data_IF_567584975524
#
_entry.id   IF_567584975524
#
_cell.length_a   1.000
_cell.length_b   1.000
_cell.length_c   1.000
_cell.angle_alpha   90.00
_cell.angle_beta   90.00
_cell.angle_gamma   90.00
#
_symmetry.space_group_name_H-M   'P 1'
#
loop_
_entity.id
_entity.type
_entity.pdbx_description
1 polymer ?
#
# COMPACT_ATOMS: atom_id res chain seq x y z
N UNK A 1 10.34 -5.46 -4.11
CA UNK A 1 9.17 -5.45 -3.53
C UNK A 1 9.74 -5.57 -1.92
N UNK A 2 9.71 -4.87 -0.89
CA UNK A 2 10.08 -5.82 0.66
C UNK A 2 8.54 -6.27 1.10
N UNK A 3 8.53 -7.51 1.71
CA UNK A 3 7.40 -8.32 2.44
C UNK A 3 7.21 -7.65 3.44
N UNK A 4 6.37 -6.53 4.03
CA UNK A 4 6.11 -5.98 5.78
C UNK A 4 6.37 -6.99 6.23
N UNK A 5 4.79 -7.55 6.12
CA UNK A 5 3.64 -8.44 7.06
C UNK A 5 2.68 -9.19 5.96
N UNK A 6 2.28 -10.86 6.79
CA UNK A 6 0.86 -11.44 5.83
C UNK A 6 0.13 -11.20 6.95
N UNK A 7 -1.49 -10.87 6.44
CA UNK A 7 -2.19 -10.68 7.23
C UNK A 7 -3.77 -11.52 6.56
N UNK A 8 -4.24 -11.77 7.04
CA UNK A 8 -5.77 -12.90 6.63
C UNK A 8 -6.80 -11.54 6.55
N UNK A 9 -7.68 -12.02 5.27
CA UNK A 9 -8.68 -11.38 4.76
C UNK A 9 -9.61 -11.39 5.69
N UNK A 10 -10.04 -10.21 6.56
CA UNK A 10 -11.42 -10.42 7.30
C UNK A 10 -12.83 -10.22 6.39
N UNK A 11 -13.56 -10.08 7.37
CA UNK A 11 -15.15 -10.20 7.06
C UNK A 11 -15.68 -8.66 7.85
N UNK A 12 -15.90 -7.33 6.96
CA UNK A 12 -16.39 -6.75 7.66
C UNK A 12 -18.35 -6.49 7.38
N UNK A 13 -18.92 -7.33 8.00
CA UNK A 13 -20.37 -7.43 8.65
C UNK A 13 -20.66 -7.94 6.95
N UNK A 14 -22.10 -7.02 6.53
CA UNK A 14 -22.34 -7.09 5.16
C UNK A 14 -21.69 -6.38 3.80
N UNK A 15 -20.66 -5.68 4.24
CA UNK A 15 -19.89 -4.41 3.17
C UNK A 15 -18.79 -5.38 2.61
N UNK A 16 -18.82 -6.62 2.67
CA UNK A 16 -17.92 -7.40 2.02
C UNK A 16 -16.65 -7.81 2.79
N UNK A 17 -15.57 -8.04 2.07
CA UNK A 17 -14.05 -8.96 2.13
C UNK A 17 -13.49 -7.56 2.85
N UNK A 18 -12.66 -7.37 4.33
CA UNK A 18 -11.81 -6.27 4.16
C UNK A 18 -10.12 -6.50 4.47
N UNK A 19 -8.91 -5.89 4.03
CA UNK A 19 -7.91 -6.08 4.44
C UNK A 19 -7.52 -5.09 5.38
N UNK A 20 -6.50 -5.46 6.60
CA UNK A 20 -5.60 -4.52 7.67
C UNK A 20 -4.75 -4.37 6.73
N UNK A 21 -4.57 -2.73 6.90
CA UNK A 21 -3.36 -2.30 6.28
C UNK A 21 -2.34 -2.34 7.94
N UNK A 22 -1.25 -2.61 7.26
CA UNK A 22 0.03 -2.58 8.46
C UNK A 22 0.15 -1.23 9.06
N UNK A 23 0.87 -1.39 10.22
CA UNK A 23 0.44 -0.11 11.13
C UNK A 23 1.54 0.52 10.36
N UNK A 24 2.37 0.15 10.25
CA UNK A 24 3.35 1.18 10.06
C UNK A 24 3.61 1.41 8.65
N UNK A 25 2.88 1.05 7.62
CA UNK A 25 2.71 1.98 6.20
C UNK A 25 0.98 2.87 6.95
N UNK A 26 0.26 2.62 7.71
CA UNK A 26 -0.56 3.78 8.03
C UNK A 26 0.40 5.27 9.38
N UNK A 27 1.30 5.02 9.64
CA UNK A 27 2.07 5.63 9.92
C UNK A 27 2.84 6.31 9.53
N UNK A 28 3.88 5.50 8.52
CA UNK A 28 4.79 6.32 7.90
C UNK A 28 3.66 7.52 6.53
N UNK A 29 2.73 7.33 6.30
CA UNK A 29 1.68 7.90 5.53
C UNK A 29 0.90 9.06 5.54
N UNK A 30 0.60 9.06 7.38
CA UNK A 30 -0.07 9.85 7.84
C UNK A 30 -1.51 9.56 7.57
N UNK A 31 -1.86 8.39 7.96
CA UNK A 31 -3.18 8.23 7.51
C UNK A 31 -4.57 7.49 8.15
N UNK A 32 -5.31 8.27 8.32
CA UNK A 32 -6.53 8.57 8.82
C UNK A 32 -7.89 7.86 8.30
N UNK A 33 -9.06 7.54 9.18
CA UNK A 33 -9.89 7.78 9.42
C UNK A 33 -10.83 8.46 7.78
N UNK A 34 -11.20 8.43 6.72
CA UNK A 34 -12.08 8.97 6.08
C UNK A 34 -10.76 9.23 4.45
N UNK A 35 -9.43 8.88 4.56
CA UNK A 35 -8.41 9.06 3.89
C UNK A 35 -8.82 8.31 2.56
N UNK A 36 -8.47 8.74 1.20
CA UNK A 36 -8.47 8.06 0.26
C UNK A 36 -6.84 7.25 -0.34
N UNK A 37 -7.19 5.72 -0.58
CA UNK A 37 -6.48 5.32 -1.05
C UNK A 37 -7.31 4.80 -2.55
N UNK A 38 -5.84 5.09 -3.56
CA UNK A 38 -5.49 4.27 -4.57
C UNK A 38 -5.01 2.71 -4.91
N UNK A 39 -5.74 2.04 -5.81
CA UNK A 39 -6.07 0.67 -5.68
C UNK A 39 -5.68 0.51 -6.66
N UNK A 40 -4.60 -0.66 -7.34
CA UNK A 40 -4.09 -1.02 -8.84
C UNK A 40 -3.70 -2.42 -8.67
N UNK A 41 -3.85 -2.82 -9.88
CA UNK A 41 -3.84 -4.11 -10.33
C UNK A 41 -2.64 -4.31 -11.10
N UNK A 42 -1.48 -5.27 -10.59
CA UNK A 42 -0.02 -5.43 -11.53
C UNK A 42 -0.12 -7.12 -11.53
N UNK A 43 0.07 -7.46 -12.94
CA UNK A 43 0.03 -9.00 -12.50
C UNK A 43 1.37 -9.45 -12.75
N UNK A 44 2.28 -8.10 -12.98
CA UNK A 44 3.85 -9.09 -13.62
C UNK A 44 4.79 -8.79 -12.13
N UNK A 45 4.04 -8.46 -10.88
CA UNK A 45 4.98 -8.53 -9.69
C UNK A 45 5.30 -9.65 -8.71
N UNK A 46 6.53 -9.71 -9.43
CA UNK A 46 6.89 -11.77 -9.31
C UNK A 46 6.29 -12.69 -9.84
N UNK A 47 5.07 -12.82 -10.98
CA UNK A 47 4.79 -13.42 -11.73
C UNK A 47 3.26 -13.48 -10.90
N UNK A 48 2.61 -12.94 -9.89
CA UNK A 48 1.76 -12.78 -9.33
C UNK A 48 0.87 -11.82 -9.41
N UNK A 49 -0.39 -12.16 -9.31
CA UNK A 49 -1.59 -10.89 -8.99
C UNK A 49 -1.55 -10.38 -7.48
N UNK A 50 -0.67 -9.28 -7.90
CA UNK A 50 -0.80 -8.18 -6.87
C UNK A 50 -1.51 -6.93 -6.92
N UNK A 51 -1.80 -5.89 -5.81
CA UNK A 51 -2.90 -5.42 -5.58
C UNK A 51 -1.45 -4.28 -4.81
N UNK A 52 -1.50 -3.44 -5.60
CA UNK A 52 -0.19 -1.73 -5.50
C UNK A 52 -1.63 -0.74 -4.96
N UNK A 53 -0.99 -0.46 -3.73
CA UNK A 53 -2.19 0.57 -2.42
C UNK A 53 -1.13 1.72 -2.72
N UNK A 54 -1.68 2.97 -2.94
CA UNK A 54 -1.12 4.15 -2.72
C UNK A 54 -2.21 5.24 -2.07
N UNK A 55 -1.76 6.24 -1.22
CA UNK A 55 -2.54 6.93 -0.47
C UNK A 55 -2.60 8.24 -1.77
N UNK A 56 -4.11 8.89 -1.65
CA UNK A 56 -3.74 9.44 -2.79
C UNK A 56 -3.17 10.87 -2.59
N UNK A 57 -3.15 11.30 -0.83
CA UNK A 57 -2.98 12.68 -0.53
C UNK A 57 -1.09 12.30 -0.33
N UNK A 58 -0.54 11.45 -0.28
CA UNK A 58 0.40 11.58 0.36
C UNK A 58 1.80 12.45 -0.32
N UNK A 59 1.61 13.59 -0.24
CA UNK A 59 2.45 14.48 -0.53
C UNK A 59 3.93 13.70 -0.33
N UNK A 60 4.48 12.79 0.41
CA UNK A 60 5.64 12.39 0.26
C UNK A 60 6.28 11.62 -1.18
N UNK A 61 7.01 12.51 -1.92
CA UNK A 61 7.69 12.12 -3.09
C UNK A 61 8.81 11.47 -2.68
N UNK A 62 9.10 10.07 -2.79
CA UNK A 62 10.03 9.36 -2.38
C UNK A 62 11.03 9.99 -3.42
N UNK A 63 11.84 10.97 -3.42
CA UNK A 63 12.86 11.38 -3.92
C UNK A 63 14.08 9.83 -3.65
N UNK A 64 14.33 9.32 -4.38
CA UNK A 64 15.20 8.26 -4.44
C UNK A 64 16.73 8.92 -5.11
N UNK A 65 16.98 9.10 -4.59
CA UNK A 65 18.61 9.80 -4.61
C UNK A 65 19.30 8.74 -6.04
N UNK A 66 18.90 9.31 -7.52
CA UNK A 66 19.96 8.33 -8.09
C UNK A 66 20.90 8.98 -8.05
N UNK A 67 22.25 8.87 -7.40
CA UNK A 67 23.64 9.52 -7.28
C UNK A 67 24.11 8.51 -8.26
N UNK A 68 23.99 8.97 -9.82
CA UNK A 68 24.63 8.78 -11.01
C UNK A 68 26.00 9.11 -10.81
N UNK A 69 26.69 7.93 -10.88
CA UNK A 69 28.11 7.43 -10.87
C UNK A 69 28.48 8.10 -12.00
N UNK A 70 29.49 9.38 -11.80
CA UNK A 70 30.36 9.57 -13.08
C UNK A 70 31.36 9.70 -12.26
#
# INVERSE_FOLDING_TARGET
>A
MIKIKEYKVGKRGLRGAVLSLPKIFVDDNDLGPGDVLEIFRDNEVTGKDALIIIPKNSNKIVERNISTVG
#
